data_IF_032495693891
#
_entry.id   IF_032495693891
#
_cell.length_a   1.000
_cell.length_b   1.000
_cell.length_c   1.000
_cell.angle_alpha   90.00
_cell.angle_beta   90.00
_cell.angle_gamma   90.00
#
_symmetry.space_group_name_H-M   'P 1'
#
loop_
_entity.id
_entity.type
_entity.pdbx_description
1 polymer ?
#
# COMPACT_ATOMS: atom_id res chain seq x y z
N UNK A 1 -3.91 0.49 -12.26
CA UNK A 1 -4.06 1.49 -10.93
C UNK A 1 -4.59 0.14 -10.37
N UNK A 2 -4.04 -0.98 -9.95
CA UNK A 2 -3.69 -2.19 -8.71
C UNK A 2 -3.46 -1.06 -7.52
N UNK A 3 -4.90 -1.04 -6.63
CA UNK A 3 -4.66 -0.45 -5.00
C UNK A 3 -5.12 -1.67 -4.49
N UNK A 4 -4.39 -2.18 -3.44
CA UNK A 4 -4.98 -3.19 -2.71
C UNK A 4 -4.70 -2.99 -0.79
N UNK A 5 -5.78 -3.50 -0.02
CA UNK A 5 -5.30 -3.24 1.11
C UNK A 5 -5.29 -4.98 2.15
N UNK A 6 -4.07 -4.47 2.57
CA UNK A 6 -3.38 -5.79 3.13
C UNK A 6 -3.58 -5.61 4.24
N UNK A 7 -3.80 -6.48 5.30
CA UNK A 7 -4.13 -7.07 6.73
C UNK A 7 -2.76 -8.07 6.90
N UNK A 8 -2.10 -6.87 6.97
CA UNK A 8 -0.42 -7.04 7.26
C UNK A 8 0.03 -6.89 9.01
N UNK A 9 0.81 -7.49 9.51
CA UNK A 9 0.84 -7.43 11.43
C UNK A 9 2.22 -6.03 10.96
N UNK A 10 3.06 -6.47 9.81
CA UNK A 10 4.29 -6.10 9.61
C UNK A 10 4.40 -5.34 8.00
N UNK A 11 5.29 -4.51 7.94
CA UNK A 11 5.86 -3.67 6.58
C UNK A 11 6.22 -4.73 5.82
N UNK A 12 7.37 -5.60 5.99
CA UNK A 12 8.02 -7.31 5.63
C UNK A 12 7.44 -7.74 5.26
N UNK A 13 6.06 -8.05 5.60
CA UNK A 13 4.24 -9.25 5.44
C UNK A 13 3.96 -8.22 4.40
N UNK A 14 3.62 -6.97 4.41
CA UNK A 14 2.74 -6.61 3.44
C UNK A 14 3.50 -6.51 1.94
N UNK A 15 5.06 -6.62 1.82
CA UNK A 15 5.92 -6.42 0.88
C UNK A 15 5.84 -7.48 0.06
N UNK A 16 5.94 -8.89 0.65
CA UNK A 16 6.24 -10.11 0.74
C UNK A 16 4.52 -10.73 0.06
N UNK A 17 3.66 -10.22 0.16
CA UNK A 17 2.28 -10.02 -0.46
C UNK A 17 1.94 -9.47 -1.27
N UNK A 18 2.53 -8.13 -1.28
CA UNK A 18 2.69 -7.47 -2.51
C UNK A 18 3.87 -7.37 -3.27
N UNK A 19 4.23 -7.87 -4.02
CA UNK A 19 5.83 -7.49 -4.49
C UNK A 19 5.75 -6.91 -5.65
N UNK A 20 4.13 -6.50 -6.51
CA UNK A 20 3.76 -5.56 -7.46
C UNK A 20 4.09 -4.39 -6.95
N UNK A 21 3.64 -3.97 -5.91
CA UNK A 21 3.92 -2.81 -5.00
C UNK A 21 5.15 -1.71 -5.42
N UNK A 22 4.64 -0.75 -5.86
CA UNK A 22 6.05 0.01 -6.01
C UNK A 22 5.83 1.07 -4.58
N UNK A 23 5.31 1.41 -3.55
CA UNK A 23 4.75 1.71 -2.80
C UNK A 23 4.15 1.22 -1.73
N UNK A 24 4.17 1.08 -0.25
CA UNK A 24 3.25 0.59 0.51
C UNK A 24 3.25 1.19 2.29
N UNK A 25 2.17 1.70 2.40
CA UNK A 25 1.51 2.94 3.62
C UNK A 25 1.16 2.28 4.69
N UNK A 26 1.70 2.54 5.55
CA UNK A 26 0.78 2.32 6.90
C UNK A 26 -0.76 2.92 6.95
N UNK A 27 -1.33 2.31 7.63
CA UNK A 27 -3.02 2.49 7.89
C UNK A 27 -3.37 1.92 9.23
N UNK A 28 -4.52 2.23 9.63
CA UNK A 28 -4.92 2.11 11.16
C UNK A 28 -4.73 0.31 11.59
N UNK A 29 -5.13 -0.89 10.37
CA UNK A 29 -5.59 -2.25 10.76
C UNK A 29 -4.11 -2.37 9.70
N UNK A 30 -3.96 -2.66 8.77
CA UNK A 30 -2.40 -2.84 7.96
C UNK A 30 -1.95 -2.17 7.06
N UNK A 31 -2.09 -2.35 6.18
CA UNK A 31 -1.07 -1.38 5.17
C UNK A 31 -2.06 -1.43 3.68
N UNK A 32 -1.46 -0.34 2.63
CA UNK A 32 -2.34 0.34 1.45
C UNK A 32 -1.20 -0.17 0.42
N UNK A 33 -0.79 -0.84 -0.37
CA UNK A 33 -0.20 -1.06 -1.43
C UNK A 33 -0.51 -0.17 -2.56
N UNK A 34 0.38 0.28 -3.19
CA UNK A 34 0.15 0.93 -4.58
C UNK A 34 1.11 0.67 -5.74
N UNK A 35 0.12 0.36 -7.40
CA UNK A 35 1.14 0.11 -7.79
C UNK A 35 2.24 1.31 -8.28
N UNK A 36 1.75 2.36 -8.53
CA UNK A 36 2.79 3.76 -8.72
C UNK A 36 2.60 4.67 -7.71
N UNK A 37 3.93 5.19 -7.48
CA UNK A 37 3.70 6.41 -5.99
C UNK A 37 3.10 7.48 -6.69
N UNK A 38 2.38 7.85 -7.85
CA UNK A 38 1.37 8.69 -8.11
C UNK A 38 0.02 8.32 -7.82
N UNK A 39 -0.04 6.89 -7.73
CA UNK A 39 -1.55 5.97 -6.95
C UNK A 39 -1.54 6.51 -5.94
N UNK A 40 -0.35 6.79 -5.30
CA UNK A 40 -0.36 6.97 -3.43
C UNK A 40 -0.22 8.41 -2.99
N UNK A 41 0.33 9.21 -3.71
CA UNK A 41 0.55 10.41 -4.00
C UNK A 41 -1.42 10.72 -3.92
N UNK A 42 -1.77 10.24 -5.07
CA UNK A 42 -3.17 10.81 -5.56
C UNK A 42 -4.34 10.55 -4.29
N UNK A 43 -4.28 8.85 -3.58
CA UNK A 43 -4.74 8.85 -2.53
C UNK A 43 -4.67 9.08 -1.25
N UNK A 44 -3.61 10.12 -0.83
CA UNK A 44 -3.32 10.86 0.55
C UNK A 44 -3.62 12.25 0.19
N UNK A 45 -3.49 13.01 -1.45
CA UNK A 45 -4.44 13.86 -1.54
C UNK A 45 -5.92 14.05 -1.52
N UNK A 46 -6.72 12.66 -1.72
CA UNK A 46 -8.07 12.64 -1.39
C UNK A 46 -8.08 12.12 0.13
N UNK A 47 -7.59 12.47 0.56
CA UNK A 47 -7.93 12.07 2.03
C UNK A 47 -8.02 13.46 2.76
#
# INVERSE_FOLDING_TARGET
MKTEFIEAESREQAEDLAPWAAVILEADAGWWAFESSSDAETWENQK
#
